data_IF_474408784217
#
_entry.id   IF_474408784217
#
_cell.length_a   1.000
_cell.length_b   1.000
_cell.length_c   1.000
_cell.angle_alpha   90.00
_cell.angle_beta   90.00
_cell.angle_gamma   90.00
#
_symmetry.space_group_name_H-M   'P 1'
#
loop_
_entity.id
_entity.type
_entity.pdbx_description
1 polymer ?
#
# COMPACT_ATOMS: atom_id res chain seq x y z
N UNK A 1 -6.24 -73.83 57.31
CA UNK A 1 -7.14 -74.37 57.13
C UNK A 1 -8.43 -73.25 58.39
N UNK A 2 -9.81 -73.34 58.00
CA UNK A 2 -10.68 -71.99 57.98
C UNK A 2 -10.59 -71.64 59.53
N UNK A 3 -10.51 -70.45 59.28
CA UNK A 3 -11.47 -68.93 58.87
C UNK A 3 -12.72 -69.13 59.70
N UNK A 4 -12.85 -67.99 60.49
CA UNK A 4 -14.10 -67.17 61.22
C UNK A 4 -14.85 -67.86 62.45
N UNK A 5 -14.76 -67.41 63.63
CA UNK A 5 -16.02 -66.76 64.19
C UNK A 5 -15.89 -64.99 64.52
N UNK A 6 -17.29 -64.19 64.43
CA UNK A 6 -17.27 -63.76 65.01
C UNK A 6 -18.65 -63.29 64.81
N UNK A 7 -19.93 -63.30 64.99
CA UNK A 7 -21.54 -62.37 64.76
C UNK A 7 -21.31 -61.88 66.26
N UNK A 8 -22.48 -60.47 66.17
CA UNK A 8 -22.34 -59.31 67.10
C UNK A 8 -21.79 -58.39 67.74
N UNK A 9 -22.72 -56.98 67.46
CA UNK A 9 -23.86 -56.67 67.17
C UNK A 9 -24.08 -54.93 67.33
N UNK A 10 -24.89 -54.04 66.84
CA UNK A 10 -25.02 -53.09 66.71
C UNK A 10 -24.45 -52.04 67.38
N UNK A 11 -23.76 -51.01 67.80
CA UNK A 11 -23.46 -50.13 68.46
C UNK A 11 -23.89 -48.56 68.08
N UNK A 12 -24.75 -47.66 68.55
CA UNK A 12 -25.38 -46.79 68.45
C UNK A 12 -25.17 -45.27 67.33
N UNK A 13 -25.57 -44.70 66.92
CA UNK A 13 -24.96 -43.17 66.71
C UNK A 13 -24.42 -42.29 67.55
N UNK A 14 -23.32 -41.78 67.39
CA UNK A 14 -22.68 -40.73 67.92
C UNK A 14 -23.10 -39.68 66.98
N UNK A 15 -24.19 -38.96 67.66
CA UNK A 15 -24.84 -37.95 67.39
C UNK A 15 -24.48 -36.39 67.92
N UNK A 16 -23.46 -35.82 68.45
CA UNK A 16 -23.29 -34.63 68.93
C UNK A 16 -21.82 -34.32 68.68
N UNK A 17 -21.06 -34.17 67.75
CA UNK A 17 -20.32 -32.86 67.36
C UNK A 17 -20.70 -32.13 65.90
N UNK A 18 -21.14 -30.93 66.02
CA UNK A 18 -21.18 -30.07 64.82
C UNK A 18 -19.69 -30.08 64.42
N UNK A 19 -20.17 -29.22 62.95
CA UNK A 19 -18.29 -29.13 62.67
C UNK A 19 -17.64 -28.14 63.23
N UNK A 20 -16.65 -28.20 62.97
CA UNK A 20 -15.61 -26.91 63.51
C UNK A 20 -15.78 -25.74 62.67
N UNK A 21 -16.28 -24.59 62.86
CA UNK A 21 -15.65 -23.32 62.35
C UNK A 21 -14.34 -23.34 61.24
N UNK A 22 -15.05 -23.31 59.97
CA UNK A 22 -14.05 -23.59 58.43
C UNK A 22 -13.34 -22.47 58.73
N UNK A 23 -11.79 -22.53 57.74
CA UNK A 23 -10.82 -21.26 57.86
C UNK A 23 -11.34 -20.70 57.37
N UNK A 24 -10.75 -18.39 57.81
CA UNK A 24 -11.03 -17.88 56.97
C UNK A 24 -10.95 -18.03 55.69
N UNK A 25 -11.92 -17.31 54.47
CA UNK A 25 -11.77 -17.17 53.29
C UNK A 25 -10.10 -16.14 53.33
N UNK A 26 -9.67 -16.16 52.20
CA UNK A 26 -8.16 -16.02 51.92
C UNK A 26 -8.58 -14.62 51.53
N UNK A 27 -7.79 -13.56 51.93
CA UNK A 27 -7.70 -12.13 51.56
C UNK A 27 -7.96 -12.10 49.97
N UNK A 28 -8.69 -10.43 49.38
CA UNK A 28 -9.22 -10.80 48.30
C UNK A 28 -7.28 -10.17 47.48
N UNK A 29 -7.21 -10.86 46.40
CA UNK A 29 -6.18 -10.37 45.48
C UNK A 29 -5.82 -8.46 45.49
N UNK A 30 -4.87 -8.15 46.12
CA UNK A 30 -4.78 -6.80 45.98
C UNK A 30 -5.19 -6.26 44.48
N UNK A 31 -5.65 -5.07 43.46
CA UNK A 31 -5.72 -4.73 42.28
C UNK A 31 -3.93 -4.49 41.82
N UNK A 32 -3.60 -5.47 41.23
CA UNK A 32 -2.65 -5.75 40.07
C UNK A 32 -2.55 -4.33 39.37
N UNK A 33 -1.10 -4.12 39.39
CA UNK A 33 -0.94 -2.70 38.60
C UNK A 33 -1.48 -2.43 36.85
N UNK A 34 -2.20 -1.98 37.00
CA UNK A 34 -3.16 -1.62 35.84
C UNK A 34 -2.53 -1.39 34.73
N UNK A 35 -2.19 -2.72 34.21
CA UNK A 35 -1.27 -2.94 33.16
C UNK A 35 -2.26 -2.45 31.50
N UNK A 36 -2.26 -1.14 31.83
CA UNK A 36 -2.74 -0.44 30.83
C UNK A 36 -0.70 0.01 30.23
N UNK A 37 -0.36 -0.62 30.01
CA UNK A 37 0.99 -0.65 29.37
C UNK A 37 0.67 -0.03 27.94
N UNK A 38 0.58 1.06 27.87
CA UNK A 38 0.28 1.99 26.46
C UNK A 38 1.24 1.25 25.19
N UNK A 39 0.25 0.75 24.82
CA UNK A 39 0.41 0.07 23.18
C UNK A 39 1.23 0.90 22.49
N UNK A 40 2.54 0.63 22.48
CA UNK A 40 3.22 1.46 21.84
C UNK A 40 3.34 1.35 20.40
N UNK A 41 2.71 2.58 19.93
CA UNK A 41 2.13 2.55 18.80
C UNK A 41 2.86 2.44 17.57
N UNK A 42 2.69 1.78 17.22
CA UNK A 42 3.83 1.07 15.84
C UNK A 42 3.92 2.05 15.18
N UNK A 43 4.94 2.41 14.77
CA UNK A 43 5.19 3.80 13.56
C UNK A 43 3.94 3.78 12.68
N UNK A 44 3.24 4.72 12.06
CA UNK A 44 1.94 4.63 11.21
C UNK A 44 2.91 5.29 10.26
N UNK A 45 3.06 4.10 9.67
CA UNK A 45 3.49 4.30 8.26
C UNK A 45 1.99 5.42 6.96
N UNK A 46 3.75 6.34 6.99
CA UNK A 46 2.78 7.61 6.00
C UNK A 46 2.10 6.66 4.57
N UNK A 47 0.85 7.08 4.46
CA UNK A 47 0.11 6.60 3.29
C UNK A 47 -0.19 7.90 2.61
N UNK A 48 0.08 9.14 2.77
CA UNK A 48 -0.31 10.39 2.06
C UNK A 48 0.82 10.06 0.78
N UNK A 49 2.30 9.97 0.69
CA UNK A 49 2.90 9.59 -0.81
C UNK A 49 2.69 8.58 -1.60
N UNK A 50 2.17 7.90 -1.26
CA UNK A 50 1.16 6.73 -2.08
C UNK A 50 0.13 6.68 -2.84
N UNK A 51 -0.84 7.95 -2.13
CA UNK A 51 -1.57 8.35 -2.34
C UNK A 51 -1.67 9.40 -3.15
N UNK A 52 -0.62 10.52 -3.22
CA UNK A 52 -0.03 11.05 -4.30
C UNK A 52 0.62 10.59 -5.56
N UNK A 53 0.93 9.61 -5.43
CA UNK A 53 1.68 9.17 -6.30
C UNK A 53 0.63 8.18 -7.46
N UNK A 54 0.02 7.83 -7.06
CA UNK A 54 -1.54 7.11 -7.42
C UNK A 54 -2.59 8.22 -8.12
N UNK A 55 -2.48 9.73 -7.47
CA UNK A 55 -3.09 10.56 -7.98
C UNK A 55 -2.33 11.04 -9.32
N UNK A 56 -1.21 10.95 -9.76
CA UNK A 56 -0.15 11.86 -10.33
C UNK A 56 -0.06 10.46 -11.30
N UNK A 57 0.19 9.56 -11.28
CA UNK A 57 0.48 8.07 -11.87
C UNK A 57 -0.53 8.31 -13.14
N UNK A 58 -2.39 8.74 -12.34
CA UNK A 58 -3.13 7.91 -13.01
C UNK A 58 -3.85 9.01 -13.90
N UNK A 59 -3.52 10.67 -13.81
CA UNK A 59 -3.49 11.56 -14.53
C UNK A 59 -2.42 11.25 -15.49
N UNK A 60 -1.14 11.19 -15.20
CA UNK A 60 -0.18 11.21 -16.34
C UNK A 60 -0.68 10.01 -17.28
N UNK A 61 -1.24 8.87 -17.31
CA UNK A 61 -1.76 7.77 -17.94
C UNK A 61 -2.75 8.52 -18.83
N UNK A 62 -4.19 8.77 -18.25
CA UNK A 62 -4.60 9.57 -18.82
C UNK A 62 -4.46 10.25 -20.22
N UNK A 63 -3.73 10.90 -19.66
CA UNK A 63 -2.94 12.33 -20.91
C UNK A 63 -2.45 11.36 -21.78
N UNK A 64 -1.79 10.60 -21.24
CA UNK A 64 -1.19 9.72 -22.23
C UNK A 64 -1.82 9.00 -23.58
N UNK A 65 -3.17 8.58 -22.42
CA UNK A 65 -3.90 7.56 -23.70
C UNK A 65 -4.89 8.69 -24.52
N UNK A 66 -5.07 10.11 -24.20
CA UNK A 66 -5.48 10.94 -25.01
C UNK A 66 -4.26 11.39 -26.07
N UNK A 67 -3.40 11.75 -25.67
CA UNK A 67 -2.35 11.90 -26.91
C UNK A 67 -2.70 11.51 -28.45
N UNK A 68 -2.79 10.08 -28.39
CA UNK A 68 -2.58 9.05 -29.40
C UNK A 68 -4.43 9.38 -30.38
N UNK A 69 -4.97 9.71 -29.55
CA UNK A 69 -6.07 10.09 -30.07
C UNK A 69 -6.35 11.18 -30.76
N UNK A 70 -6.08 12.47 -30.03
CA UNK A 70 -5.53 13.58 -30.51
C UNK A 70 -5.08 13.48 -31.95
N UNK A 71 -3.61 13.16 -32.03
CA UNK A 71 -2.80 12.56 -32.85
C UNK A 71 -3.47 12.05 -34.49
N UNK A 72 -4.31 11.14 -34.07
CA UNK A 72 -4.68 10.54 -34.81
C UNK A 72 -6.48 11.28 -35.47
N UNK A 73 -7.04 11.71 -35.04
CA UNK A 73 -7.78 12.73 -35.63
C UNK A 73 -6.89 13.86 -36.11
N UNK A 74 -6.01 14.75 -35.72
CA UNK A 74 -5.15 15.34 -36.40
C UNK A 74 -4.68 15.06 -38.12
N UNK A 75 -4.26 13.70 -37.70
CA UNK A 75 -3.67 12.86 -39.40
C UNK A 75 -4.81 12.47 -40.12
N UNK A 76 -6.24 12.44 -39.51
CA UNK A 76 -6.83 12.06 -40.13
C UNK A 76 -7.94 13.40 -40.93
N UNK A 77 -7.44 14.36 -40.25
CA UNK A 77 -7.95 15.73 -41.15
C UNK A 77 -8.37 16.82 -40.45
N UNK A 78 -8.50 16.56 -39.17
CA UNK A 78 -8.82 17.59 -38.24
C UNK A 78 -7.56 18.11 -37.73
N UNK A 79 -7.39 19.66 -38.46
CA UNK A 79 -6.13 20.17 -38.49
C UNK A 79 -5.92 21.42 -37.00
N UNK A 80 -6.73 21.03 -36.74
CA UNK A 80 -7.47 22.60 -35.23
C UNK A 80 -6.93 21.38 -33.71
N UNK A 81 -6.95 20.36 -34.33
CA UNK A 81 -6.82 18.97 -32.98
C UNK A 81 -4.96 19.22 -32.96
N UNK A 82 -4.59 19.64 -34.01
CA UNK A 82 -2.73 19.92 -33.31
C UNK A 82 -2.52 20.64 -32.20
N UNK A 83 -3.30 21.60 -32.21
CA UNK A 83 -3.42 22.62 -30.87
C UNK A 83 -3.51 21.83 -29.70
N UNK A 84 -4.49 21.00 -29.48
CA UNK A 84 -4.59 20.75 -28.32
C UNK A 84 -4.19 18.95 -28.48
N UNK A 85 -3.29 18.70 -29.68
CA UNK A 85 -2.18 17.80 -29.32
C UNK A 85 -0.59 18.06 -28.71
N UNK A 86 -0.38 19.63 -29.15
CA UNK A 86 0.93 20.07 -28.05
C UNK A 86 0.17 20.78 -26.85
N UNK A 87 -0.73 20.90 -26.48
CA UNK A 87 -1.09 21.20 -25.06
C UNK A 87 -1.39 20.38 -24.70
N UNK A 88 -1.50 19.52 -24.76
CA UNK A 88 -1.47 17.91 -24.11
C UNK A 88 -0.26 17.40 -24.06
N UNK A 89 0.71 17.49 -24.74
CA UNK A 89 2.65 17.12 -24.74
C UNK A 89 2.70 17.79 -23.61
N UNK A 90 2.56 18.99 -23.47
CA UNK A 90 3.26 20.20 -22.67
C UNK A 90 2.75 19.58 -21.07
N UNK A 91 1.35 19.41 -21.08
CA UNK A 91 0.71 18.94 -20.05
C UNK A 91 1.00 17.57 -19.25
N UNK A 92 1.58 16.81 -20.32
CA UNK A 92 2.06 15.19 -20.14
C UNK A 92 3.51 15.47 -19.96
N UNK A 93 4.06 16.59 -20.23
CA UNK A 93 5.92 16.58 -19.73
C UNK A 93 5.81 17.45 -18.46
N UNK A 94 5.19 18.48 -17.85
CA UNK A 94 4.85 19.22 -16.52
C UNK A 94 4.40 17.96 -15.48
N UNK A 95 3.25 16.84 -15.79
CA UNK A 95 3.03 15.86 -14.74
C UNK A 95 3.60 15.08 -15.31
N UNK A 96 4.82 14.61 -15.47
CA UNK A 96 6.04 13.59 -15.95
C UNK A 96 6.82 13.93 -14.77
N UNK A 97 7.12 15.24 -14.67
CA UNK A 97 8.47 16.19 -13.37
C UNK A 97 7.61 15.99 -11.95
N UNK A 98 6.05 16.14 -12.06
CA UNK A 98 5.22 16.30 -11.01
C UNK A 98 5.07 14.84 -10.62
N UNK A 99 5.00 13.71 -11.30
CA UNK A 99 5.42 12.48 -10.66
C UNK A 99 6.86 11.65 -10.19
N UNK A 100 8.03 12.78 -10.75
CA UNK A 100 8.98 12.47 -10.58
C UNK A 100 9.23 13.04 -8.84
N UNK A 101 8.80 14.20 -8.69
CA UNK A 101 8.87 14.60 -7.13
C UNK A 101 7.86 13.28 -6.72
N UNK A 102 6.05 13.05 -6.80
CA UNK A 102 5.58 12.17 -5.72
C UNK A 102 6.82 10.79 -5.89
N UNK A 103 7.19 10.26 -6.74
CA UNK A 103 8.07 9.23 -6.74
C UNK A 103 9.40 9.13 -5.75
N UNK A 104 10.08 10.52 -5.66
CA UNK A 104 11.10 10.64 -4.68
C UNK A 104 9.74 10.83 -3.27
N UNK A 105 8.99 11.40 -2.98
CA UNK A 105 8.41 11.25 -2.06
C UNK A 105 7.71 9.64 -1.23
N UNK A 106 7.86 9.06 -2.20
CA UNK A 106 7.06 7.45 -1.71
C UNK A 106 9.32 6.62 -1.51
N UNK A 107 10.34 7.11 -1.96
CA UNK A 107 11.22 6.60 -1.63
C UNK A 107 11.92 7.49 -0.56
N UNK A 108 11.95 8.29 -0.28
CA UNK A 108 12.57 9.04 0.50
C UNK A 108 11.84 9.24 2.08
N UNK A 109 10.73 10.46 2.03
CA UNK A 109 9.66 9.91 3.45
C UNK A 109 8.94 8.51 3.34
N UNK A 110 8.33 8.10 2.12
CA UNK A 110 7.57 6.94 2.32
C UNK A 110 8.41 5.89 2.44
N UNK A 111 10.04 5.91 2.58
CA UNK A 111 10.60 4.25 2.85
C UNK A 111 10.43 2.89 1.63
N UNK A 112 10.14 3.58 0.35
CA UNK A 112 9.62 3.00 -0.90
C UNK A 112 10.83 2.80 -1.80
N UNK A 113 10.65 1.71 -2.43
CA UNK A 113 11.66 1.55 -3.34
C UNK A 113 12.13 2.97 -4.18
N UNK A 114 13.72 2.90 -4.79
CA UNK A 114 14.02 3.79 -5.39
C UNK A 114 13.74 3.79 -6.53
N UNK A 115 13.24 2.80 -7.50
CA UNK A 115 12.98 2.71 -8.80
C UNK A 115 12.05 3.06 -9.24
N UNK A 116 11.03 3.43 -8.70
CA UNK A 116 9.92 4.01 -9.53
C UNK A 116 10.24 5.84 -9.87
N UNK A 117 11.10 6.03 -9.07
CA UNK A 117 11.82 7.80 -8.92
C UNK A 117 12.61 7.59 -10.20
N UNK A 118 13.64 6.63 -10.22
CA UNK A 118 14.18 6.57 -11.46
C UNK A 118 13.20 6.11 -12.41
N UNK A 119 12.41 5.34 -12.80
CA UNK A 119 11.50 5.46 -14.19
C UNK A 119 11.12 6.44 -14.37
N UNK A 120 10.24 7.37 -13.74
CA UNK A 120 9.73 8.69 -13.52
C UNK A 120 10.47 9.31 -13.89
N UNK A 121 11.89 9.65 -13.74
CA UNK A 121 12.69 10.66 -14.68
C UNK A 121 12.92 10.12 -15.83
N UNK A 122 13.46 8.97 -16.12
CA UNK A 122 13.67 8.36 -17.17
C UNK A 122 12.07 8.88 -18.51
N UNK A 123 11.15 8.25 -18.06
CA UNK A 123 10.08 9.02 -18.47
C UNK A 123 9.91 10.46 -19.17
N UNK A 124 10.12 11.11 -17.93
CA UNK A 124 10.30 12.24 -18.18
C UNK A 124 11.05 12.97 -19.06
N UNK A 125 12.80 12.41 -19.37
CA UNK A 125 13.23 12.77 -19.94
C UNK A 125 12.72 12.33 -21.47
N UNK A 126 12.42 11.07 -21.95
CA UNK A 126 11.73 10.35 -23.01
C UNK A 126 10.93 11.18 -23.47
N UNK A 127 10.25 11.38 -22.68
CA UNK A 127 8.85 12.62 -23.22
C UNK A 127 9.33 13.71 -23.78
N UNK A 128 10.37 14.61 -22.90
CA UNK A 128 10.79 15.75 -23.51
C UNK A 128 11.75 15.34 -24.86
N UNK A 129 12.12 14.20 -25.02
CA UNK A 129 12.42 14.23 -26.72
C UNK A 129 11.32 14.12 -27.36
N UNK A 130 10.72 13.78 -26.81
CA UNK A 130 9.25 12.85 -27.97
C UNK A 130 8.44 14.31 -28.47
N UNK A 131 8.84 15.32 -27.71
CA UNK A 131 8.14 16.89 -27.67
C UNK A 131 9.13 16.94 -29.06
N UNK A 132 10.16 17.11 -29.03
CA UNK A 132 11.59 17.14 -29.98
C UNK A 132 11.12 16.77 -31.49
N UNK A 133 10.91 15.80 -31.12
CA UNK A 133 10.80 14.55 -32.22
C UNK A 133 9.48 14.85 -33.36
N UNK A 134 8.57 15.61 -32.35
CA UNK A 134 7.22 15.62 -32.78
C UNK A 134 6.90 16.70 -33.80
N UNK A 135 7.80 18.42 -33.42
CA UNK A 135 8.27 18.94 -33.76
C UNK A 135 9.11 19.01 -35.27
N UNK A 136 10.86 18.06 -34.92
CA UNK A 136 10.91 17.64 -35.67
C UNK A 136 10.04 17.03 -36.77
N UNK A 137 9.05 16.09 -36.71
CA UNK A 137 8.21 15.65 -37.76
C UNK A 137 9.24 14.33 -37.88
N UNK A 138 9.61 13.71 -37.09
CA UNK A 138 10.19 12.40 -37.02
C UNK A 138 9.16 11.10 -36.84
N UNK A 139 8.46 10.77 -37.38
CA UNK A 139 7.63 10.23 -36.93
C UNK A 139 7.53 8.91 -36.82
N UNK A 140 8.52 8.13 -37.62
CA UNK A 140 9.25 6.97 -37.32
C UNK A 140 9.90 6.55 -35.87
N UNK A 141 10.00 8.10 -35.39
CA UNK A 141 10.54 7.54 -33.86
C UNK A 141 9.28 7.97 -32.77
N UNK A 142 8.88 9.19 -32.95
CA UNK A 142 7.58 9.60 -32.38
C UNK A 142 6.39 8.62 -31.86
N UNK A 143 5.72 7.91 -33.15
CA UNK A 143 4.91 7.06 -33.24
C UNK A 143 5.16 5.78 -32.54
N UNK A 144 6.13 5.13 -32.70
CA UNK A 144 7.17 3.90 -31.83
C UNK A 144 7.11 4.14 -29.88
N UNK A 145 7.72 5.35 -30.35
CA UNK A 145 8.11 5.96 -29.09
C UNK A 145 6.65 6.36 -28.04
N UNK A 146 5.69 6.94 -28.81
CA UNK A 146 4.33 7.10 -27.78
C UNK A 146 3.59 5.70 -27.32
N UNK A 147 3.73 5.12 -28.30
CA UNK A 147 3.04 3.93 -27.76
C UNK A 147 3.81 2.86 -26.80
N UNK A 148 5.29 3.05 -26.51
CA UNK A 148 6.17 2.18 -25.93
C UNK A 148 5.84 3.24 -23.87
N UNK A 149 5.65 4.40 -24.28
CA UNK A 149 5.64 5.42 -23.19
C UNK A 149 4.09 5.16 -22.30
N UNK A 150 3.14 5.03 -23.51
CA UNK A 150 1.65 4.45 -23.18
C UNK A 150 2.05 2.96 -22.00
N UNK A 151 2.59 2.23 -22.68
CA UNK A 151 2.90 0.79 -22.49
C UNK A 151 3.84 1.36 -20.99
N UNK A 152 4.68 1.74 -20.58
CA UNK A 152 5.32 1.82 -19.57
C UNK A 152 4.40 2.72 -18.59
N UNK A 153 4.25 3.58 -19.19
CA UNK A 153 3.09 4.13 -17.77
C UNK A 153 1.73 3.50 -17.54
N UNK A 154 0.76 2.34 -18.40
CA UNK A 154 0.37 1.46 -18.00
C UNK A 154 1.02 0.77 -16.34
N UNK A 155 2.14 -0.01 -17.16
CA UNK A 155 2.96 -0.67 -16.02
C UNK A 155 3.19 0.15 -14.60
N UNK A 156 3.61 1.44 -14.48
CA UNK A 156 3.92 2.12 -13.68
C UNK A 156 2.14 2.27 -12.54
N UNK A 157 1.13 2.44 -13.68
CA UNK A 157 -0.04 3.23 -12.66
C UNK A 157 -0.35 1.42 -12.30
N UNK A 158 0.00 0.11 -12.64
CA UNK A 158 -0.64 -1.05 -11.87
C UNK A 158 0.55 -1.47 -10.70
N UNK A 159 1.83 -1.05 -11.35
CA UNK A 159 2.84 -1.01 -10.23
C UNK A 159 2.24 -0.25 -8.41
N UNK A 160 1.84 1.33 -9.02
CA UNK A 160 1.47 1.45 -8.02
C UNK A 160 0.57 1.48 -7.39
N UNK A 161 -0.83 1.04 -7.98
CA UNK A 161 -1.72 0.51 -7.42
C UNK A 161 -1.58 -0.92 -6.28
N UNK A 162 -0.67 -1.86 -7.07
CA UNK A 162 -0.59 -3.31 -6.56
C UNK A 162 0.72 -2.91 -5.49
N UNK A 163 1.30 -1.98 -5.20
CA UNK A 163 2.15 -1.78 -4.04
C UNK A 163 1.55 -1.42 -3.15
N UNK A 164 2.01 -2.09 -1.64
CA UNK A 164 2.04 -2.36 -0.47
C UNK A 164 2.69 -1.36 0.51
N UNK A 165 2.88 -0.32 0.71
CA UNK A 165 3.70 -0.10 1.74
C UNK A 165 4.08 -1.10 2.94
N UNK A 166 4.61 -1.39 3.71
CA UNK A 166 5.35 -1.92 4.88
C UNK A 166 5.16 -3.50 4.95
N UNK A 167 4.78 -4.36 4.17
CA UNK A 167 5.28 -5.75 3.61
C UNK A 167 7.12 -5.74 3.20
N UNK A 168 7.85 -5.61 4.14
CA UNK A 168 9.24 -5.58 4.23
C UNK A 168 9.21 -7.01 4.54
N UNK A 169 10.73 -7.06 3.18
CA UNK A 169 10.93 -8.56 3.33
C UNK A 169 11.16 -9.35 4.41
N UNK A 170 10.61 -10.55 4.08
CA UNK A 170 11.57 -11.62 5.19
C UNK A 170 12.25 -12.34 4.36
N UNK A 171 13.64 -12.58 4.62
CA UNK A 171 15.02 -12.46 3.78
C UNK A 171 16.20 -12.07 3.65
#
# INVERSE_FOLDING_TARGET
MAHNPDGSLAGAPDAARGPAPGPAPPPSPAPGPDGSAGGAAGPRVRRWPIVLLRAVVTLFLLLLLVQPVLAGMFISGDVDLLELHEINSHTITFTGWVLVLAAVLVWRPGRGPLWPAVLALLLSFVISMQVGWGYARELELHIPMGVFLVSAGTALVHWAYAYRPGRGRRG
#
